data_IF_377099999502
#
_entry.id   IF_377099999502
#
_cell.length_a   1.000
_cell.length_b   1.000
_cell.length_c   1.000
_cell.angle_alpha   90.00
_cell.angle_beta   90.00
_cell.angle_gamma   90.00
#
_symmetry.space_group_name_H-M   'P 1'
#
loop_
_entity.id
_entity.type
_entity.pdbx_description
1 polymer ?
#
# COMPACT_ATOMS: atom_id res chain seq x y z
N UNK A 1 14.10 21.22 -34.34
CA UNK A 1 13.22 19.82 -33.46
C UNK A 1 13.95 19.03 -33.55
N UNK A 2 14.30 18.14 -31.96
CA UNK A 2 14.38 17.27 -31.89
C UNK A 2 14.38 17.03 -30.03
N UNK A 3 13.61 16.19 -28.93
CA UNK A 3 13.56 15.01 -29.71
C UNK A 3 11.91 14.20 -29.26
N UNK A 4 11.55 13.26 -29.48
CA UNK A 4 10.72 12.53 -29.18
C UNK A 4 10.88 12.15 -27.91
N UNK A 5 9.87 11.68 -26.75
CA UNK A 5 10.10 10.78 -25.79
C UNK A 5 8.80 11.09 -24.96
N UNK A 6 7.54 11.53 -25.39
CA UNK A 6 6.61 10.67 -24.51
C UNK A 6 6.86 9.50 -24.15
N UNK A 7 8.13 8.70 -23.50
CA UNK A 7 8.52 7.35 -23.68
C UNK A 7 7.50 7.23 -22.22
N UNK A 8 6.54 6.06 -22.47
CA UNK A 8 5.74 5.47 -21.35
C UNK A 8 5.98 5.31 -20.48
N UNK A 9 6.27 5.89 -19.53
CA UNK A 9 6.83 5.64 -17.70
C UNK A 9 6.74 4.04 -17.12
N UNK A 10 7.20 2.77 -18.06
CA UNK A 10 6.86 2.02 -17.15
C UNK A 10 6.95 1.82 -15.56
N UNK A 11 6.19 1.13 -14.84
CA UNK A 11 5.77 1.44 -13.69
C UNK A 11 6.58 1.50 -12.94
N UNK A 12 7.19 2.59 -12.04
CA UNK A 12 8.45 2.87 -11.33
C UNK A 12 8.34 1.99 -10.56
N UNK A 13 9.25 1.14 -10.30
CA UNK A 13 9.91 0.18 -9.65
C UNK A 13 8.45 0.13 -8.42
N UNK A 14 8.41 1.30 -7.43
CA UNK A 14 7.71 1.74 -6.09
C UNK A 14 6.48 1.60 -6.77
N UNK A 15 5.87 1.95 -8.14
CA UNK A 15 4.68 1.29 -8.16
C UNK A 15 4.89 -0.09 -8.07
N UNK A 16 5.05 -0.73 -8.38
CA UNK A 16 5.31 -2.40 -9.09
C UNK A 16 5.17 -3.06 -6.89
N UNK A 17 6.18 -2.70 -6.28
CA UNK A 17 6.09 -2.70 -5.28
C UNK A 17 5.20 -2.57 -4.64
N UNK A 18 4.17 -1.22 -4.63
CA UNK A 18 3.06 -1.01 -3.75
C UNK A 18 1.89 -1.91 -4.37
N UNK A 19 2.03 -2.23 -5.55
CA UNK A 19 1.14 -3.70 -6.05
C UNK A 19 1.18 -5.00 -5.34
N UNK A 20 2.31 -5.54 -5.49
CA UNK A 20 2.60 -6.94 -4.67
C UNK A 20 2.52 -6.57 -3.07
N UNK A 21 2.58 -5.42 -2.60
CA UNK A 21 2.10 -5.26 -1.09
C UNK A 21 0.62 -5.66 -0.90
N UNK A 22 0.14 -4.58 -2.12
CA UNK A 22 -1.63 -4.64 -1.88
C UNK A 22 -2.08 -6.33 -2.06
N UNK A 23 -1.54 -6.93 -3.10
CA UNK A 23 -1.68 -8.36 -3.40
C UNK A 23 -1.68 -9.55 -2.23
N UNK A 24 -0.23 -8.99 -1.12
CA UNK A 24 -0.01 -10.06 -0.75
C UNK A 24 -0.96 -9.52 0.99
N UNK A 25 -1.41 -8.10 0.83
CA UNK A 25 -2.20 -7.76 1.75
C UNK A 25 -3.84 -8.49 2.08
N UNK A 26 -4.26 -8.57 1.01
CA UNK A 26 -5.10 -8.71 0.43
C UNK A 26 -6.10 -10.30 0.43
N UNK A 27 -4.43 -11.10 -0.19
CA UNK A 27 -4.44 -12.25 0.52
C UNK A 27 -4.00 -12.92 2.08
N UNK A 28 -3.41 -12.47 2.67
CA UNK A 28 -3.42 -12.20 3.98
C UNK A 28 -4.81 -12.29 4.68
N UNK A 29 -5.46 -10.87 4.23
CA UNK A 29 -6.89 -10.69 4.98
C UNK A 29 -7.92 -11.78 4.62
N UNK A 30 -7.83 -12.10 2.89
CA UNK A 30 -8.93 -13.21 2.77
C UNK A 30 -8.19 -14.73 3.79
N UNK A 31 -7.05 -15.13 3.49
CA UNK A 31 -6.73 -16.48 4.26
C UNK A 31 -6.70 -16.38 6.31
N UNK A 32 -7.04 -15.38 6.86
CA UNK A 32 -6.78 -14.85 7.95
C UNK A 32 -8.95 -15.06 7.90
N UNK A 33 -9.56 -14.37 6.93
CA UNK A 33 -11.18 -14.66 7.15
C UNK A 33 -11.48 -15.81 7.06
N UNK A 34 -11.31 -16.41 6.37
CA UNK A 34 -11.36 -17.79 5.77
C UNK A 34 -11.25 -18.90 6.89
N UNK A 35 -10.26 -18.51 7.85
CA UNK A 35 -9.53 -19.47 8.76
C UNK A 35 -10.72 -18.97 9.79
N UNK A 36 -10.33 -17.53 10.65
CA UNK A 36 -11.76 -17.38 11.49
C UNK A 36 -12.55 -17.93 11.58
N UNK A 37 -13.21 -17.99 10.06
CA UNK A 37 -14.99 -18.32 9.87
C UNK A 37 -14.72 -19.86 9.85
N UNK A 38 -13.52 -20.68 9.15
CA UNK A 38 -13.61 -22.38 9.86
C UNK A 38 -13.32 -22.78 10.45
N UNK A 39 -12.60 -22.08 11.62
CA UNK A 39 -12.08 -21.98 13.17
C UNK A 39 -12.27 -21.16 14.15
N UNK A 40 -14.00 -20.90 14.42
CA UNK A 40 -14.45 -19.53 15.19
C UNK A 40 -13.54 -19.80 16.95
N UNK A 41 -13.43 -21.40 17.23
CA UNK A 41 -12.48 -21.30 18.53
C UNK A 41 -11.35 -20.88 18.28
N UNK A 42 -10.98 -20.69 17.45
CA UNK A 42 -9.02 -20.20 17.37
C UNK A 42 -9.00 -18.38 17.10
N UNK A 43 -9.22 -17.65 18.12
CA UNK A 43 -9.35 -16.47 17.92
C UNK A 43 -7.98 -15.61 17.80
N UNK A 44 -6.57 -16.48 17.02
CA UNK A 44 -5.70 -16.06 16.59
C UNK A 44 -5.48 -15.43 15.39
N UNK A 45 -6.90 -16.34 14.14
CA UNK A 45 -7.10 -15.85 13.15
C UNK A 45 -7.91 -14.61 12.81
N UNK A 46 -8.75 -14.44 14.20
CA UNK A 46 -9.37 -13.01 13.84
C UNK A 46 -8.34 -11.85 14.23
N UNK A 47 -7.51 -12.28 15.59
CA UNK A 47 -6.84 -10.53 16.27
C UNK A 47 -5.56 -10.73 14.90
N UNK A 48 -4.99 -12.12 14.29
CA UNK A 48 -4.43 -11.60 13.06
C UNK A 48 -5.28 -10.69 12.03
N UNK A 49 -5.77 -11.00 11.50
CA UNK A 49 -6.97 -10.30 10.91
C UNK A 49 -7.23 -8.63 11.26
N UNK A 50 -7.32 -8.62 12.35
CA UNK A 50 -7.56 -7.07 12.90
C UNK A 50 -6.41 -6.85 13.29
N UNK A 51 -4.89 -7.00 13.21
CA UNK A 51 -3.85 -6.62 13.53
C UNK A 51 -3.41 -6.23 11.94
N UNK A 52 -3.95 -7.20 10.75
CA UNK A 52 -3.09 -6.68 9.41
C UNK A 52 -3.80 -5.54 8.78
N UNK A 53 -5.59 -4.91 9.56
CA UNK A 53 -6.06 -4.01 8.93
C UNK A 53 -5.84 -2.84 9.92
N UNK A 54 -5.25 -3.21 11.05
CA UNK A 54 -4.68 -1.90 11.71
C UNK A 54 -3.31 -1.34 10.82
N UNK A 55 -2.72 -2.12 10.50
CA UNK A 55 -1.60 -1.63 9.98
C UNK A 55 -1.60 -1.21 8.25
N UNK A 56 -2.06 -1.78 7.68
CA UNK A 56 -3.11 -1.19 6.39
C UNK A 56 -3.91 0.05 6.68
N UNK A 57 -4.61 0.45 8.03
CA UNK A 57 -4.66 1.70 8.26
C UNK A 57 -4.11 2.67 8.53
N UNK A 58 -2.57 2.56 9.23
CA UNK A 58 -1.62 3.23 9.26
C UNK A 58 -1.18 3.44 8.03
N UNK A 59 -0.90 2.61 7.00
CA UNK A 59 -0.34 3.05 5.66
C UNK A 59 -1.24 3.73 5.19
N UNK A 60 -2.54 3.55 4.93
CA UNK A 60 -3.51 4.19 4.50
C UNK A 60 -3.35 5.64 4.67
N UNK A 61 -3.81 5.63 6.11
CA UNK A 61 -3.64 7.26 6.64
C UNK A 61 -2.06 8.26 6.79
N UNK A 62 -1.50 7.70 6.71
CA UNK A 62 0.09 8.00 6.38
C UNK A 62 0.66 8.68 4.76
N UNK A 63 -0.62 8.63 4.37
CA UNK A 63 -0.56 9.74 2.92
C UNK A 63 -1.45 10.80 3.10
N UNK A 64 -0.87 11.74 4.06
CA UNK A 64 -0.97 12.99 2.85
C UNK A 64 0.25 13.76 3.09
N UNK A 65 0.59 14.89 1.80
CA UNK A 65 2.35 15.55 1.98
C UNK A 65 3.41 15.03 0.97
N UNK A 66 3.04 14.69 -0.24
CA UNK A 66 3.70 14.69 -1.43
C UNK A 66 4.14 16.38 -1.96
N UNK A 67 3.48 17.39 -1.51
CA UNK A 67 3.34 19.02 -2.01
C UNK A 67 3.03 19.72 -0.24
N UNK A 68 4.35 19.75 0.22
CA UNK A 68 5.21 20.42 1.18
C UNK A 68 6.68 20.42 1.20
N UNK A 69 7.52 20.14 0.03
CA UNK A 69 8.51 20.46 0.06
C UNK A 69 9.27 20.60 -1.85
N UNK A 70 8.23 21.33 -2.66
CA UNK A 70 8.90 22.03 -3.71
C UNK A 70 8.30 23.50 -3.42
N UNK A 71 8.26 24.18 -2.48
CA UNK A 71 7.82 25.52 -1.94
C UNK A 71 9.25 26.13 -1.23
N UNK A 72 10.20 26.29 -1.52
CA UNK A 72 11.23 26.89 -1.00
C UNK A 72 12.20 27.55 -1.76
N UNK A 73 11.49 28.29 -2.20
CA UNK A 73 12.58 29.19 -3.03
C UNK A 73 13.90 29.56 -4.12
N UNK A 74 13.69 29.27 -5.17
CA UNK A 74 14.26 30.09 -6.12
C UNK A 74 14.20 32.04 -5.21
N UNK A 75 15.19 32.45 -4.87
CA UNK A 75 15.22 34.02 -4.77
C UNK A 75 16.88 34.25 -4.49
N UNK A 76 17.45 34.86 -5.67
CA UNK A 76 18.92 35.76 -5.57
C UNK A 76 20.17 34.62 -6.28
#
# INVERSE_FOLDING_TARGET
>A
MRSTELKGKAPSQNKTVRLKLQEIYDFLVDFTAINAYAYPDKKQYADLRDHLNAIRSRYKKRKPAKKAREEATESN
#
